data_IF_220255434254
#
_entry.id   IF_220255434254
#
_cell.length_a   1.000
_cell.length_b   1.000
_cell.length_c   1.000
_cell.angle_alpha   90.00
_cell.angle_beta   90.00
_cell.angle_gamma   90.00
#
_symmetry.space_group_name_H-M   'P 1'
#
loop_
_entity.id
_entity.type
_entity.pdbx_description
1 polymer ?
#
# COMPACT_ATOMS: atom_id res chain seq x y z
N UNK A 1 0.91 4.23 22.02
CA UNK A 1 1.83 2.99 21.67
C UNK A 1 2.37 3.57 20.49
N UNK A 2 3.63 3.08 20.75
CA UNK A 2 5.05 2.95 19.60
C UNK A 2 4.32 1.78 18.03
N UNK A 3 4.16 1.63 17.25
CA UNK A 3 4.17 0.76 16.36
C UNK A 3 5.32 0.58 15.74
N UNK A 4 5.80 -0.61 15.86
CA UNK A 4 6.47 -1.10 15.05
C UNK A 4 6.41 -1.85 13.36
N UNK A 5 7.23 -2.06 12.76
CA UNK A 5 7.38 -3.43 11.59
C UNK A 5 7.54 -4.83 11.80
N UNK A 6 7.16 -5.27 13.29
CA UNK A 6 6.93 -6.36 13.59
C UNK A 6 6.22 -6.37 14.65
N UNK A 7 5.42 -8.08 14.69
CA UNK A 7 4.13 -8.06 15.99
C UNK A 7 3.16 -8.59 15.35
N UNK A 8 3.04 -8.77 13.75
CA UNK A 8 1.97 -9.59 13.11
C UNK A 8 1.92 -10.57 13.50
N UNK A 9 0.71 -11.45 13.65
CA UNK A 9 0.61 -12.62 14.03
C UNK A 9 -0.43 -13.52 12.79
N UNK A 10 -0.12 -14.82 12.84
CA UNK A 10 -0.91 -15.53 11.69
C UNK A 10 -2.12 -15.48 11.88
N UNK A 11 -2.65 -15.51 10.91
CA UNK A 11 -4.57 -15.51 10.51
C UNK A 11 -4.60 -14.05 11.04
N UNK A 12 -4.10 -12.83 11.21
CA UNK A 12 -4.32 -11.09 10.98
C UNK A 12 -4.32 -10.72 9.78
N UNK A 13 -5.20 -10.26 9.87
CA UNK A 13 -5.49 -9.44 7.95
C UNK A 13 -4.24 -8.49 8.00
N UNK A 14 -4.12 -8.43 6.57
CA UNK A 14 -3.11 -7.08 6.00
C UNK A 14 -4.24 -6.69 5.62
N UNK A 15 -3.92 -5.27 5.84
CA UNK A 15 -4.72 -3.92 5.65
C UNK A 15 -4.08 -2.59 5.14
N UNK A 16 -4.53 -2.24 4.24
CA UNK A 16 -3.69 -0.69 3.90
C UNK A 16 -4.82 0.03 3.49
N UNK A 17 -4.02 1.50 3.80
CA UNK A 17 -4.72 2.40 3.94
C UNK A 17 -4.72 3.46 2.45
N UNK A 18 -5.61 4.26 1.71
CA UNK A 18 -5.99 4.74 0.32
C UNK A 18 -6.14 4.13 -0.59
N UNK A 19 -5.12 4.37 -1.73
CA UNK A 19 -4.87 3.96 -2.99
C UNK A 19 -3.78 3.63 -3.21
N UNK A 20 -3.02 2.58 -4.09
CA UNK A 20 -1.73 2.01 -4.27
C UNK A 20 -1.23 2.86 -6.20
N UNK A 21 -0.06 3.31 -6.43
CA UNK A 21 0.56 3.68 -7.48
C UNK A 21 -0.01 4.66 -8.07
N UNK A 22 -0.62 5.51 -7.68
CA UNK A 22 -1.13 7.28 -7.91
C UNK A 22 0.43 7.67 -8.07
N UNK A 23 1.19 7.72 -7.06
CA UNK A 23 2.48 8.28 -6.92
C UNK A 23 3.22 7.96 -8.06
N UNK A 24 2.91 6.61 -8.46
CA UNK A 24 4.02 6.37 -9.72
C UNK A 24 3.63 6.77 -11.30
N UNK A 25 2.60 7.00 -11.09
CA UNK A 25 1.86 7.62 -12.35
C UNK A 25 2.35 8.85 -12.73
N UNK A 26 2.17 10.00 -11.14
CA UNK A 26 2.36 11.00 -11.16
C UNK A 26 4.35 11.29 -11.64
N UNK A 27 5.00 10.40 -10.67
CA UNK A 27 6.35 10.30 -11.31
C UNK A 27 6.83 9.95 -12.80
N UNK A 28 6.04 9.03 -13.65
CA UNK A 28 5.99 9.26 -14.75
C UNK A 28 5.85 10.20 -15.80
N UNK A 29 4.79 10.62 -15.31
CA UNK A 29 4.57 11.91 -15.88
C UNK A 29 5.36 13.10 -15.88
N UNK A 30 5.75 13.35 -14.68
CA UNK A 30 6.70 14.20 -14.27
C UNK A 30 8.64 14.13 -15.35
N UNK A 31 8.81 13.18 -15.31
CA UNK A 31 9.65 12.65 -16.18
C UNK A 31 9.77 12.56 -17.49
N UNK A 32 8.65 12.34 -18.25
CA UNK A 32 7.98 12.37 -19.75
C UNK A 32 7.61 13.87 -19.64
N UNK A 33 7.38 14.54 -19.26
CA UNK A 33 7.27 16.18 -19.29
C UNK A 33 8.24 17.25 -19.21
N UNK A 34 9.43 16.72 -19.13
CA UNK A 34 10.78 17.70 -18.41
C UNK A 34 10.84 18.91 -19.80
N UNK A 35 10.12 18.50 -20.60
CA UNK A 35 10.24 19.77 -21.89
C UNK A 35 8.64 20.50 -21.71
N UNK A 36 7.76 20.38 -21.17
CA UNK A 36 6.28 21.10 -21.28
C UNK A 36 5.63 21.45 -20.03
N UNK A 37 5.17 22.47 -19.80
CA UNK A 37 3.70 23.11 -19.42
C UNK A 37 4.47 23.61 -17.84
N UNK A 38 3.30 24.68 -17.89
CA UNK A 38 3.05 25.76 -16.93
C UNK A 38 2.37 25.28 -15.63
N UNK A 39 1.36 24.22 -16.28
CA UNK A 39 -0.20 23.49 -15.39
C UNK A 39 0.57 21.61 -14.69
N UNK A 40 1.77 21.54 -14.73
CA UNK A 40 1.44 20.43 -13.61
C UNK A 40 1.66 20.05 -13.04
N UNK A 41 1.66 21.33 -11.81
CA UNK A 41 1.12 21.14 -10.27
C UNK A 41 -0.35 20.81 -10.07
N UNK A 42 -1.35 21.35 -11.05
CA UNK A 42 -2.74 20.79 -11.18
C UNK A 42 -3.05 19.38 -11.09
N UNK A 43 -2.01 18.36 -11.98
CA UNK A 43 -2.08 17.29 -12.14
C UNK A 43 -2.19 16.23 -10.51
N UNK A 44 -3.70 15.14 -10.75
CA UNK A 44 -3.92 14.68 -9.67
C UNK A 44 -3.01 13.90 -9.41
N UNK A 45 -2.16 12.69 -10.12
CA UNK A 45 -1.12 11.79 -10.03
C UNK A 45 0.44 12.78 -9.53
N UNK A 46 0.14 14.32 -9.90
CA UNK A 46 1.48 14.54 -9.70
C UNK A 46 1.59 15.32 -8.30
N UNK A 47 0.40 15.67 -7.85
CA UNK A 47 0.28 16.11 -6.35
C UNK A 47 0.12 14.68 -5.78
N UNK A 48 -0.34 14.26 -5.82
CA UNK A 48 0.24 11.94 -5.45
C UNK A 48 1.63 11.93 -4.78
N UNK A 49 2.19 12.43 -5.71
CA UNK A 49 3.55 12.45 -5.54
C UNK A 49 4.19 13.23 -5.29
N UNK A 50 4.42 14.62 -5.27
CA UNK A 50 4.78 15.77 -4.51
C UNK A 50 4.49 16.25 -3.08
N UNK A 51 3.11 15.44 -2.72
CA UNK A 51 2.86 15.86 -1.26
C UNK A 51 1.94 14.65 -0.88
N UNK A 52 2.31 13.70 -0.94
CA UNK A 52 1.95 12.23 -0.31
C UNK A 52 1.24 12.61 1.25
N UNK A 53 -0.22 12.14 0.81
CA UNK A 53 -1.11 11.91 2.25
C UNK A 53 -0.24 11.48 3.67
N UNK A 54 -0.61 12.54 4.58
CA UNK A 54 -0.40 12.13 5.72
C UNK A 54 -0.88 11.66 6.76
N UNK A 55 -0.64 10.20 7.59
CA UNK A 55 -2.27 9.25 8.22
C UNK A 55 -1.69 9.50 9.48
N UNK A 56 -1.06 10.75 10.33
CA UNK A 56 -0.59 10.80 11.15
C UNK A 56 -1.79 10.42 12.26
N UNK A 57 -3.14 11.07 11.90
CA UNK A 57 -3.85 11.08 12.52
C UNK A 57 -5.26 9.79 12.66
N UNK A 58 -5.12 9.25 11.65
CA UNK A 58 -5.60 8.27 11.29
C UNK A 58 -4.35 7.23 11.95
N UNK A 59 -3.83 7.13 12.22
CA UNK A 59 -3.05 6.13 12.46
C UNK A 59 -2.83 6.09 14.33
N UNK A 60 -2.60 7.29 14.70
CA UNK A 60 -2.82 7.50 16.16
C UNK A 60 -4.04 6.83 16.33
N UNK A 61 -5.51 7.13 16.12
CA UNK A 61 -6.45 6.57 16.37
C UNK A 61 -7.00 5.15 16.43
N UNK A 62 -5.71 4.37 15.36
CA UNK A 62 -5.96 2.69 15.63
C UNK A 62 -4.61 2.08 16.24
N UNK A 63 -4.19 2.82 16.41
CA UNK A 63 -2.61 2.09 17.41
C UNK A 63 -2.95 0.94 18.31
N UNK A 64 -3.67 1.45 18.77
CA UNK A 64 -3.97 0.62 19.91
C UNK A 64 -4.84 -1.01 19.70
N UNK A 65 -5.35 -1.17 18.30
CA UNK A 65 -6.02 -2.03 17.69
C UNK A 65 -5.05 -2.66 16.82
N UNK A 66 -4.43 -2.21 16.52
CA UNK A 66 -2.98 -2.57 14.91
C UNK A 66 -1.58 -2.95 15.48
N UNK A 67 -1.42 -4.73 15.47
CA UNK A 67 -0.20 -5.66 15.74
C UNK A 67 1.22 -4.98 14.94
N UNK A 68 0.71 -4.43 14.08
CA UNK A 68 2.05 -3.90 13.26
C UNK A 68 1.92 -3.44 12.30
N UNK A 69 2.71 -2.23 11.54
CA UNK A 69 2.35 -1.24 10.90
C UNK A 69 4.04 -1.03 10.32
N UNK A 70 3.74 -0.46 8.76
CA UNK A 70 4.71 0.13 8.10
C UNK A 70 4.05 1.15 6.54
N UNK A 71 4.74 2.41 6.63
CA UNK A 71 4.58 2.91 5.39
C UNK A 71 5.00 2.28 3.94
N UNK A 72 4.30 2.61 3.10
CA UNK A 72 4.61 2.31 1.68
C UNK A 72 5.40 3.11 0.50
N UNK A 73 6.64 3.12 1.27
CA UNK A 73 7.93 4.02 0.49
C UNK A 73 8.32 2.83 -0.29
N UNK A 74 8.63 1.92 -0.37
CA UNK A 74 9.40 1.11 -1.71
C UNK A 74 8.51 0.30 -2.28
N UNK A 75 7.30 0.29 -2.19
CA UNK A 75 6.21 -0.78 -3.08
C UNK A 75 5.75 -1.15 -2.31
N UNK A 76 4.12 -1.05 -2.39
CA UNK A 76 3.34 -2.40 -1.65
C UNK A 76 3.66 -3.51 -1.34
N UNK A 77 4.06 -4.28 -2.26
CA UNK A 77 4.59 -5.85 -2.05
C UNK A 77 5.70 -5.91 -1.69
N UNK A 78 6.91 -4.99 -1.45
CA UNK A 78 8.55 -4.89 -1.00
C UNK A 78 8.08 -4.74 0.65
N UNK A 79 6.99 -3.67 0.91
CA UNK A 79 6.99 -3.36 2.28
C UNK A 79 6.25 -4.25 3.17
N UNK A 80 5.22 -4.74 2.46
CA UNK A 80 4.28 -5.75 2.76
C UNK A 80 5.31 -6.98 3.42
N UNK A 81 6.07 -7.32 2.81
CA UNK A 81 6.99 -8.63 2.68
C UNK A 81 7.72 -8.28 3.65
N UNK A 82 8.38 -6.73 4.12
CA UNK A 82 9.15 -6.55 5.31
C UNK A 82 8.58 -6.61 6.13
N UNK A 83 6.91 -5.98 6.33
CA UNK A 83 5.82 -6.47 7.23
C UNK A 83 6.16 -8.15 7.67
N UNK A 84 5.78 -8.90 6.76
CA UNK A 84 5.63 -9.97 7.10
C UNK A 84 6.99 -10.87 7.92
N UNK A 85 8.06 -10.82 7.29
CA UNK A 85 9.31 -11.41 7.58
C UNK A 85 9.92 -10.66 8.80
N UNK A 86 9.78 -9.28 9.12
CA UNK A 86 10.34 -8.82 10.39
C UNK A 86 9.27 -9.03 11.90
N UNK A 87 8.07 -9.85 11.15
CA UNK A 87 7.25 -10.23 12.43
C UNK A 87 6.98 -12.20 12.38
N UNK A 88 8.26 -12.60 11.52
CA UNK A 88 8.41 -14.40 11.81
C UNK A 88 6.90 -15.21 10.52
N UNK A 89 6.08 -14.22 10.24
CA UNK A 89 5.06 -14.76 9.47
C UNK A 89 4.94 -15.27 7.94
N UNK A 90 4.79 -15.84 6.94
CA UNK A 90 4.16 -15.24 5.68
C UNK A 90 3.15 -14.85 5.55
N UNK A 91 2.86 -14.55 4.79
CA UNK A 91 1.98 -13.70 3.69
C UNK A 91 0.92 -13.69 2.27
N UNK A 92 -0.16 -13.73 2.44
CA UNK A 92 -0.99 -13.60 1.38
C UNK A 92 -1.35 -12.74 0.76
N UNK A 93 -1.04 -12.49 -0.39
CA UNK A 93 -1.87 -11.40 -1.29
C UNK A 93 -2.92 -11.61 -2.72
N UNK A 94 -4.27 -10.80 -2.67
CA UNK A 94 -5.02 -10.66 -3.65
C UNK A 94 -4.92 -9.54 -3.91
N UNK A 95 -4.28 -9.96 -5.09
CA UNK A 95 -4.03 -8.43 -6.22
C UNK A 95 -5.36 -7.81 -6.48
N UNK A 96 -6.23 -8.73 -6.94
CA UNK A 96 -8.08 -8.06 -7.12
C UNK A 96 -8.24 -6.89 -6.11
N UNK A 97 -7.95 -7.12 -4.58
CA UNK A 97 -8.15 -6.44 -3.38
C UNK A 97 -7.35 -5.43 -3.54
N UNK A 98 -6.25 -5.02 -4.05
CA UNK A 98 -5.90 -4.25 -4.19
C UNK A 98 -6.04 -2.72 -4.84
N UNK A 99 -6.33 -1.68 -3.45
CA UNK A 99 -7.49 -0.53 -4.19
C UNK A 99 -6.37 0.00 -4.71
N UNK A 100 -6.94 0.59 -6.47
CA UNK A 100 -6.18 1.51 -7.49
C UNK A 100 -7.33 2.55 -7.80
N UNK A 101 -6.68 3.73 -7.35
CA UNK A 101 -7.81 5.12 -7.90
C UNK A 101 -8.79 4.56 -9.58
N UNK A 102 -9.94 5.73 -9.25
CA UNK A 102 -10.76 5.11 -10.59
C UNK A 102 -9.27 6.21 -11.77
N UNK A 103 -8.92 7.02 -11.34
CA UNK A 103 -7.88 7.74 -12.36
C UNK A 103 -7.42 6.90 -13.04
N UNK A 104 -6.12 6.06 -11.87
CA UNK A 104 -5.24 4.60 -12.21
C UNK A 104 -5.66 3.67 -13.16
N UNK A 105 -6.76 3.24 -13.02
CA UNK A 105 -7.58 2.00 -13.40
C UNK A 105 -7.81 2.48 -15.06
N UNK A 106 -8.50 3.82 -15.29
CA UNK A 106 -8.69 4.35 -16.51
C UNK A 106 -7.30 4.39 -17.59
N UNK A 107 -6.10 4.81 -16.81
CA UNK A 107 -4.74 4.71 -17.47
C UNK A 107 -4.43 3.31 -17.47
N UNK A 108 -4.62 2.34 -16.49
CA UNK A 108 -4.27 0.96 -16.81
C UNK A 108 -5.11 0.10 -18.41
N UNK A 109 -6.54 0.66 -18.43
CA UNK A 109 -7.03 0.16 -19.30
C UNK A 109 -6.16 0.48 -20.87
N UNK A 110 -5.26 1.83 -20.83
CA UNK A 110 -4.46 2.48 -22.11
C UNK A 110 -3.14 1.90 -22.21
N UNK A 111 -3.15 0.79 -21.98
CA UNK A 111 -1.53 -0.24 -22.12
C UNK A 111 -0.15 0.47 -22.01
N UNK A 112 -0.25 1.37 -21.25
CA UNK A 112 1.13 2.62 -21.10
C UNK A 112 1.71 2.43 -19.99
N UNK A 113 1.08 1.15 -19.04
CA UNK A 113 1.44 0.72 -17.96
C UNK A 113 0.84 -0.32 -17.53
N UNK A 114 1.19 -1.27 -16.39
CA UNK A 114 0.44 -2.82 -16.01
C UNK A 114 0.34 -2.90 -14.57
N UNK A 115 -0.54 -3.17 -14.18
CA UNK A 115 -0.57 -3.45 -12.97
C UNK A 115 0.22 -3.66 -12.00
N UNK A 116 1.49 -4.86 -12.24
CA UNK A 116 2.47 -4.82 -11.35
C UNK A 116 3.61 -3.54 -11.47
N UNK A 117 3.38 -2.55 -12.06
CA UNK A 117 4.30 -1.22 -12.25
C UNK A 117 3.84 -0.42 -10.70
N UNK A 118 2.47 -0.63 -10.69
CA UNK A 118 1.80 0.26 -9.80
C UNK A 118 2.27 -0.66 -8.63
N UNK A 119 2.09 -1.93 -8.14
CA UNK A 119 2.10 -2.16 -6.79
C UNK A 119 3.51 -2.28 -6.02
N UNK A 120 4.62 -2.58 -7.44
CA UNK A 120 5.95 -2.25 -6.81
C UNK A 120 6.56 -1.13 -6.91
N UNK A 121 5.89 -0.03 -7.25
CA UNK A 121 6.68 0.92 -7.09
C UNK A 121 6.05 1.54 -5.66
N UNK A 122 7.56 2.61 -5.17
CA UNK A 122 7.55 3.49 -4.23
C UNK A 122 6.51 4.42 -3.83
N UNK A 123 6.84 5.61 -2.93
CA UNK A 123 6.24 7.08 -3.20
C UNK A 123 4.33 7.22 -2.88
N UNK A 124 3.88 6.17 -2.09
CA UNK A 124 2.68 6.22 -2.10
C UNK A 124 2.46 6.50 -0.67
N UNK A 125 3.03 6.21 0.24
CA UNK A 125 3.82 7.15 1.34
C UNK A 125 1.98 6.61 2.24
N UNK A 126 1.27 5.57 2.05
CA UNK A 126 0.25 5.16 2.32
C UNK A 126 0.48 4.23 3.62
N UNK A 127 -0.44 2.89 4.13
CA UNK A 127 0.25 2.61 6.04
C UNK A 127 -0.31 1.22 4.96
N UNK A 128 0.44 0.06 5.48
CA UNK A 128 0.28 -1.07 5.27
C UNK A 128 0.38 -1.87 6.81
N UNK A 129 -0.47 -2.10 7.47
CA UNK A 129 -0.78 -2.63 8.70
C UNK A 129 -1.44 -4.02 8.77
N UNK A 130 -1.21 -4.71 10.27
CA UNK A 130 -1.53 -6.23 10.45
C UNK A 130 -3.03 -6.02 11.58
N UNK A 131 -3.94 -6.48 11.43
CA UNK A 131 -5.34 -6.33 12.27
C UNK A 131 -5.92 -7.58 12.17
N UNK A 132 -6.17 -7.73 13.53
CA UNK A 132 -7.16 -9.35 14.05
C UNK A 132 -8.56 -8.56 13.79
N UNK A 133 -9.36 -9.67 13.31
CA UNK A 133 -10.60 -10.11 11.95
C UNK A 133 -11.65 -8.96 13.36
N UNK A 134 -11.37 -9.02 14.67
CA UNK A 134 -12.58 -8.89 15.46
C UNK A 134 -12.35 -7.20 15.59
N UNK A 135 -11.03 -6.67 14.92
CA UNK A 135 -10.80 -5.04 15.08
C UNK A 135 -11.37 -4.40 13.93
N UNK A 136 -11.31 -5.41 12.95
CA UNK A 136 -11.79 -4.37 11.49
C UNK A 136 -12.50 -3.72 11.66
N UNK A 137 -13.61 -3.66 11.90
CA UNK A 137 -14.58 -2.94 11.85
C UNK A 137 -14.40 -1.66 12.40
N UNK A 138 -13.79 -1.49 13.95
CA UNK A 138 -13.12 -0.43 14.67
C UNK A 138 -12.66 0.52 13.69
N UNK A 139 -11.78 -0.18 12.80
CA UNK A 139 -10.83 0.78 11.83
C UNK A 139 -11.28 0.83 10.80
N UNK A 140 -11.74 0.66 10.08
CA UNK A 140 -13.04 0.66 9.41
C UNK A 140 -13.89 2.23 9.74
N UNK A 141 -14.66 2.25 10.97
CA UNK A 141 -15.07 3.58 11.46
C UNK A 141 -14.07 4.15 11.59
N UNK A 142 -13.24 4.25 11.96
CA UNK A 142 -12.58 5.50 12.11
C UNK A 142 -11.84 5.65 10.85
N UNK A 143 -11.24 5.01 9.75
CA UNK A 143 -11.75 5.21 8.43
C UNK A 143 -12.57 5.72 7.68
N UNK A 144 -13.79 6.10 7.77
CA UNK A 144 -14.96 6.72 7.75
C UNK A 144 -14.47 7.99 8.47
N UNK A 145 -14.49 8.07 9.39
CA UNK A 145 -14.10 9.31 10.25
C UNK A 145 -12.98 10.50 9.44
N UNK A 146 -11.99 10.06 9.92
CA UNK A 146 -10.71 10.35 8.60
C UNK A 146 -10.93 10.71 7.47
N UNK A 147 -11.53 10.15 6.90
CA UNK A 147 -11.64 10.33 4.75
C UNK A 147 -10.65 9.06 4.55
N UNK A 148 -10.44 8.00 5.63
CA UNK A 148 -8.92 7.16 4.92
C UNK A 148 -9.55 6.26 4.28
N UNK A 149 -9.53 5.39 3.31
CA UNK A 149 -10.15 4.53 2.91
C UNK A 149 -9.29 3.52 3.81
N UNK A 150 -10.19 2.07 4.16
CA UNK A 150 -9.26 1.23 4.48
C UNK A 150 -9.32 -0.47 3.47
N UNK A 151 -8.99 -1.25 2.81
CA UNK A 151 -8.76 -2.21 2.02
C UNK A 151 -8.11 -3.33 2.79
N UNK A 152 -8.69 -4.50 2.91
CA UNK A 152 -8.09 -5.81 3.40
C UNK A 152 -7.27 -6.23 1.81
N UNK A 153 -6.25 -6.66 2.02
CA UNK A 153 -5.69 -7.16 0.71
C UNK A 153 -5.13 -8.57 0.70
N UNK A 154 -4.89 -8.98 1.91
CA UNK A 154 -4.07 -9.91 2.05
C UNK A 154 -4.29 -10.77 3.47
N UNK A 155 -3.43 -11.87 3.89
CA UNK A 155 -3.36 -12.08 5.11
C UNK A 155 -2.40 -13.55 5.73
N UNK A 156 -2.12 -12.74 6.94
CA UNK A 156 -0.77 -13.28 7.87
C UNK A 156 -1.27 -14.87 7.40
N UNK A 157 0.02 -15.86 7.30
CA UNK A 157 0.44 -17.55 7.59
C UNK A 157 1.53 -17.62 8.17
N UNK A 158 1.10 -18.62 8.61
CA UNK A 158 2.21 -19.61 9.93
C UNK A 158 3.32 -20.14 8.98
N UNK A 159 2.93 -20.79 7.48
CA UNK A 159 3.87 -21.15 6.62
C UNK A 159 4.72 -19.94 6.44
N UNK A 160 5.78 -19.80 6.28
CA UNK A 160 6.47 -18.59 6.01
C UNK A 160 6.96 -18.03 4.13
N UNK A 161 5.46 -18.22 3.23
CA UNK A 161 5.51 -18.56 2.64
C UNK A 161 4.86 -16.92 2.17
N UNK A 162 5.59 -16.46 0.56
CA UNK A 162 4.50 -14.89 0.46
C UNK A 162 4.00 -15.05 -0.96
N UNK A 163 2.85 -15.23 -0.90
CA UNK A 163 2.40 -15.59 -1.99
C UNK A 163 1.67 -14.08 -2.75
N UNK A 164 1.33 -14.45 -3.94
CA UNK A 164 0.42 -13.32 -4.66
C UNK A 164 -0.57 -13.92 -5.64
N UNK A 165 -1.80 -13.91 -5.30
CA UNK A 165 -2.69 -14.91 -6.03
C UNK A 165 -2.48 -16.09 -6.31
N UNK A 166 -2.11 -16.74 -5.00
CA UNK A 166 -1.42 -17.92 -4.85
C UNK A 166 0.06 -18.89 -5.40
N UNK A 167 0.82 -17.84 -6.01
CA UNK A 167 1.76 -18.04 -6.83
C UNK A 167 2.84 -17.32 -6.04
N UNK A 168 3.86 -18.36 -5.89
CA UNK A 168 5.25 -17.02 -4.96
C UNK A 168 5.70 -16.72 -5.77
N UNK A 169 5.64 -15.03 -4.67
CA UNK A 169 6.38 -14.17 -5.21
C UNK A 169 8.18 -14.13 -5.29
N UNK A 170 8.76 -14.32 -6.52
CA UNK A 170 10.51 -13.89 -5.96
C UNK A 170 11.03 -13.22 -5.80
N UNK A 171 11.83 -12.81 -5.26
CA UNK A 171 12.74 -11.94 -4.66
C UNK A 171 13.30 -11.08 -5.94
N UNK A 172 12.59 -10.91 -7.17
CA UNK A 172 13.27 -10.26 -8.39
C UNK A 172 13.15 -9.26 -8.83
N UNK A 173 12.92 -8.28 -7.68
CA UNK A 173 13.36 -6.80 -7.27
C UNK A 173 14.25 -6.75 -6.48
N UNK A 174 15.21 -7.12 -7.03
CA UNK A 174 16.76 -5.96 -6.05
C UNK A 174 17.01 -4.63 -6.99
N UNK A 175 16.40 -3.43 -6.14
CA UNK A 175 16.95 -2.22 -6.25
C UNK A 175 18.53 -2.49 -6.04
N UNK A 176 19.50 -2.32 -7.69
CA UNK A 176 20.75 -2.67 -7.60
C UNK A 176 21.43 -4.41 -7.47
#
# INVERSE_FOLDING_TARGET
NLLHRRGAKPDELLCISGNIGDAKIGLDLLLKKQKESKNLKKNYFIKKFINPPIRNDFIRMISHKVSSCIDISDGLIFDSFKLASNSDCGLEISSSKIPISLKAKKILKKEYLNFNDLITAGDDYELAFSVSEKNLEFIKKVGKIKKVKVSVIGKFTKEKNFLLDGKAFSKGYSHF
#
